data_IF_217628385630
#
_entry.id   IF_217628385630
#
_cell.length_a   1.000
_cell.length_b   1.000
_cell.length_c   1.000
_cell.angle_alpha   90.00
_cell.angle_beta   90.00
_cell.angle_gamma   90.00
#
_symmetry.space_group_name_H-M   'P 1'
#
loop_
_entity.id
_entity.type
_entity.pdbx_description
1 polymer ?
#
# COMPACT_ATOMS: atom_id res chain seq x y z
N UNK A 1 -7.53 -12.45 2.00
CA UNK A 1 -8.70 -11.91 1.91
C UNK A 1 -7.94 -10.45 1.18
N UNK A 2 -8.84 -9.59 0.34
CA UNK A 2 -8.09 -8.40 -0.08
C UNK A 2 -9.43 -7.08 0.00
N UNK A 3 -8.94 -5.72 -0.10
CA UNK A 3 -9.49 -4.56 -0.28
C UNK A 3 -8.97 -4.00 -1.71
N UNK A 4 -10.71 -4.11 -2.14
CA UNK A 4 -10.92 -3.39 -3.44
C UNK A 4 -10.76 -2.02 -3.40
N UNK A 5 -10.89 -1.27 -2.57
CA UNK A 5 -11.35 0.48 -2.63
C UNK A 5 -10.12 0.90 -1.33
N UNK A 6 -8.57 0.79 -2.13
CA UNK A 6 -7.68 1.50 -0.82
C UNK A 6 -7.30 2.78 -1.38
N UNK A 7 -7.94 3.63 -0.06
CA UNK A 7 -7.26 5.07 -0.43
C UNK A 7 -6.16 5.36 0.43
N UNK A 8 -5.67 6.62 -0.08
CA UNK A 8 -4.67 6.84 0.60
C UNK A 8 -4.53 6.91 1.84
N UNK A 9 -5.67 7.18 2.66
CA UNK A 9 -5.68 7.36 4.01
C UNK A 9 -4.91 6.16 4.76
N UNK A 10 -5.61 4.67 3.77
CA UNK A 10 -5.00 3.96 4.55
C UNK A 10 -3.25 3.19 4.23
N UNK A 11 -2.52 3.91 3.55
CA UNK A 11 -0.99 4.46 3.07
C UNK A 11 -0.69 5.15 4.25
N UNK A 12 -1.36 5.94 4.22
CA UNK A 12 -0.88 7.32 5.67
C UNK A 12 -0.97 6.60 6.82
N UNK A 13 -1.75 5.73 7.12
CA UNK A 13 -1.84 5.02 8.83
C UNK A 13 -0.40 3.71 8.50
N UNK A 14 -0.48 3.21 7.49
CA UNK A 14 0.70 2.55 7.66
C UNK A 14 2.05 3.06 7.34
N UNK A 15 2.45 4.24 6.84
CA UNK A 15 3.67 5.16 7.38
C UNK A 15 3.15 5.35 8.57
N UNK A 16 2.26 6.25 9.13
CA UNK A 16 2.89 6.23 10.72
C UNK A 16 3.15 4.52 11.38
N UNK A 17 2.52 3.65 10.94
CA UNK A 17 2.79 2.35 11.52
C UNK A 17 4.47 2.29 11.39
N UNK A 18 4.54 2.67 10.24
CA UNK A 18 6.51 1.88 9.93
C UNK A 18 7.25 3.42 10.62
N UNK A 19 7.01 4.27 10.65
CA UNK A 19 7.20 5.73 11.10
C UNK A 19 8.26 6.12 9.59
N UNK A 20 7.29 6.20 8.68
CA UNK A 20 7.96 6.51 6.96
C UNK A 20 6.94 7.56 6.50
N UNK A 21 7.52 8.85 5.85
CA UNK A 21 7.00 9.47 4.93
C UNK A 21 7.21 9.19 3.88
N UNK A 22 5.88 9.08 2.71
CA UNK A 22 6.21 9.43 1.55
C UNK A 22 5.31 9.84 0.93
N UNK A 23 6.11 10.35 -0.85
CA UNK A 23 5.28 11.90 -1.42
C UNK A 23 4.22 11.11 -1.95
N UNK A 24 3.50 12.16 -2.62
CA UNK A 24 2.25 12.02 -3.18
C UNK A 24 2.36 11.25 -4.37
N UNK A 25 3.12 10.71 -5.16
CA UNK A 25 3.90 10.17 -6.09
C UNK A 25 4.39 8.88 -6.01
N UNK A 26 4.92 8.78 -4.59
CA UNK A 26 4.80 7.39 -4.17
C UNK A 26 3.38 6.80 -3.60
N UNK A 27 3.03 7.43 -3.15
CA UNK A 27 1.50 7.25 -2.57
C UNK A 27 0.53 6.57 -3.66
N UNK A 28 0.75 7.45 -4.86
CA UNK A 28 0.06 6.81 -6.06
C UNK A 28 0.61 5.67 -6.83
N UNK A 29 2.02 5.59 -6.69
CA UNK A 29 2.64 4.63 -7.25
C UNK A 29 2.02 3.23 -6.41
N UNK A 30 2.01 3.36 -5.03
CA UNK A 30 1.61 2.24 -3.96
C UNK A 30 0.42 1.97 -4.70
N UNK A 31 -0.48 2.49 -4.92
CA UNK A 31 -2.27 2.54 -5.22
C UNK A 31 -2.02 2.08 -6.38
N UNK A 32 -1.41 2.43 -7.56
CA UNK A 32 -1.33 1.63 -8.80
C UNK A 32 -0.97 0.01 -8.91
N UNK A 33 0.81 0.02 -8.01
CA UNK A 33 1.06 -1.26 -7.92
C UNK A 33 0.06 -2.31 -7.15
N UNK A 34 -0.70 -2.04 -5.87
CA UNK A 34 -1.64 -2.47 -5.38
C UNK A 34 -2.83 -3.19 -6.15
N UNK A 35 -3.51 -2.11 -7.25
CA UNK A 35 -4.39 -2.75 -8.05
C UNK A 35 -4.31 -3.52 -8.78
N UNK A 36 -3.09 -3.46 -9.89
CA UNK A 36 -2.65 -4.16 -10.70
C UNK A 36 -2.04 -5.94 -9.93
N UNK A 37 -1.46 -6.36 -8.32
CA UNK A 37 -0.61 -7.34 -8.01
C UNK A 37 -2.29 -7.92 -7.15
N UNK A 38 -3.18 -6.89 -6.54
CA UNK A 38 -3.95 -7.95 -5.46
C UNK A 38 -4.22 -8.72 -5.72
N UNK A 39 -4.95 -9.23 -7.24
CA UNK A 39 -5.50 -10.30 -7.74
C UNK A 39 -5.06 -11.44 -8.01
N UNK A 40 -3.32 -11.33 -7.78
CA UNK A 40 -2.64 -12.55 -7.99
C UNK A 40 -2.02 -12.37 -6.51
N UNK A 41 -2.68 -12.27 -5.59
CA UNK A 41 -1.47 -12.39 -4.16
C UNK A 41 -2.18 -12.90 -3.28
N UNK A 42 -1.40 -14.14 -2.69
CA UNK A 42 -1.90 -14.74 -1.51
C UNK A 42 -1.67 -14.17 0.04
N UNK A 43 -1.33 -13.02 -0.47
CA UNK A 43 -1.25 -12.12 1.18
C UNK A 43 -2.70 -11.29 1.68
N UNK A 44 -2.53 -11.17 2.87
CA UNK A 44 -3.76 -10.38 2.95
C UNK A 44 -3.59 -8.78 2.61
N UNK A 45 -4.55 -7.80 2.40
CA UNK A 45 -4.36 -6.58 1.44
C UNK A 45 -3.70 -5.69 2.29
N UNK A 46 -3.38 -5.81 4.07
CA UNK A 46 -2.78 -4.94 4.19
C UNK A 46 -1.25 -5.29 4.52
N UNK A 47 -0.97 -6.57 4.61
CA UNK A 47 0.24 -7.27 4.55
C UNK A 47 0.59 -6.92 3.07
N UNK A 48 0.17 -6.67 1.97
CA UNK A 48 0.60 -6.04 1.05
C UNK A 48 0.99 -5.36 0.55
N UNK A 49 -0.16 -4.04 1.29
CA UNK A 49 -0.05 -2.82 1.27
C UNK A 49 1.50 -1.95 1.95
N UNK A 50 1.10 -2.77 3.14
CA UNK A 50 2.84 -2.55 3.98
C UNK A 50 4.24 -3.04 3.17
N UNK A 51 3.75 -4.22 2.36
CA UNK A 51 4.84 -4.28 1.68
C UNK A 51 6.14 -3.28 0.65
N UNK A 52 4.51 -2.98 0.06
CA UNK A 52 4.44 -2.24 -1.61
C UNK A 52 5.05 -0.74 -0.46
N UNK A 53 4.41 -0.09 0.24
CA UNK A 53 5.36 1.12 1.14
C UNK A 53 6.53 1.11 1.56
N UNK A 54 6.70 -0.38 1.85
CA UNK A 54 8.83 -0.43 2.72
C UNK A 54 8.94 -0.47 1.37
N UNK A 55 9.08 -0.26 -0.04
CA UNK A 55 9.37 -0.93 -1.32
C UNK A 55 9.59 0.27 -2.05
N UNK A 56 9.25 1.54 -1.35
CA UNK A 56 8.75 2.58 -2.02
C UNK A 56 9.73 3.85 -0.96
N UNK A 57 10.19 3.28 0.06
CA UNK A 57 10.95 3.88 1.23
C UNK A 57 12.33 3.84 0.27
#
# INVERSE_FOLDING_TARGET
>A
MYKDNVNPEDIKEIEVELNITLTNEQRESVLKEYDRIVWDSYKDWDVLLRELVKDKR
#
